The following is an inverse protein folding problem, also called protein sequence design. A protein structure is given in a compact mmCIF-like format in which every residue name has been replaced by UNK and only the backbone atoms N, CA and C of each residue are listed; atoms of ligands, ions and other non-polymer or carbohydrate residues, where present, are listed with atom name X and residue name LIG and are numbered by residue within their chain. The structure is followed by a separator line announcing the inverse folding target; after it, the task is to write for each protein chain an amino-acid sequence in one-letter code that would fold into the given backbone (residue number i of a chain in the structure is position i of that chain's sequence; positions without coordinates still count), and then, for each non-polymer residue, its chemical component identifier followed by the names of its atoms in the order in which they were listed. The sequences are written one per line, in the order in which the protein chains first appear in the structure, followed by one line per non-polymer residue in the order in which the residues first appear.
data_IF_312988226935
#
_entry.id   IF_312988226935
#
_cell.length_a   1.000
_cell.length_b   1.000
_cell.length_c   1.000
_cell.angle_alpha   90.00
_cell.angle_beta   90.00
_cell.angle_gamma   90.00
#
_symmetry.space_group_name_H-M   'P 1'
#
loop_
_entity.id
_entity.type
_entity.pdbx_description
1 polymer ?
#
# COMPACT_ATOMS: atom_id res chain seq x y z
N UNK A 1 33.86 -29.22 3.80
CA UNK A 1 32.50 -28.26 3.75
C UNK A 1 32.77 -27.09 2.56
N UNK A 2 33.63 -26.99 1.71
CA UNK A 2 33.28 -26.22 1.04
C UNK A 2 32.51 -26.62 -0.85
N UNK A 3 32.96 -27.90 -0.66
CA UNK A 3 31.82 -28.57 -2.11
C UNK A 3 30.58 -28.90 -1.94
N UNK A 4 30.05 -28.83 -0.14
CA UNK A 4 28.78 -29.14 0.03
C UNK A 4 27.51 -27.62 -0.09
N UNK A 5 28.42 -26.20 0.23
CA UNK A 5 27.97 -25.28 0.14
C UNK A 5 27.90 -25.00 -1.45
N UNK A 6 28.90 -25.49 -2.49
CA UNK A 6 29.15 -25.00 -3.47
C UNK A 6 27.49 -25.96 -4.59
N UNK A 7 27.78 -26.94 -3.96
CA UNK A 7 26.76 -27.83 -4.85
C UNK A 7 25.12 -27.35 -4.39
N UNK A 8 25.05 -26.80 -3.15
CA UNK A 8 24.03 -26.46 -2.50
C UNK A 8 23.48 -25.08 -3.17
N UNK A 9 24.59 -24.17 -3.56
CA UNK A 9 24.32 -23.05 -4.17
C UNK A 9 23.99 -23.18 -5.60
N UNK A 10 24.27 -24.01 -6.18
CA UNK A 10 23.96 -24.73 -7.97
C UNK A 10 22.71 -25.44 -7.70
N UNK A 11 21.42 -25.57 -6.67
CA UNK A 11 20.23 -25.79 -6.81
C UNK A 11 19.42 -24.48 -7.04
N UNK A 12 19.58 -23.60 -5.99
CA UNK A 12 19.49 -22.51 -5.46
C UNK A 12 20.21 -21.11 -6.06
N UNK A 13 19.64 -20.76 -7.10
CA UNK A 13 20.27 -19.75 -7.89
C UNK A 13 19.54 -18.46 -7.53
N UNK A 14 20.97 -18.06 -6.74
CA UNK A 14 20.49 -16.03 -6.11
C UNK A 14 20.51 -16.40 -4.86
N UNK A 15 20.29 -17.24 -3.89
CA UNK A 15 20.88 -17.82 -2.29
C UNK A 15 22.47 -17.29 -2.04
N UNK A 16 22.47 -16.76 -1.49
CA UNK A 16 23.91 -16.53 -0.45
C UNK A 16 23.84 -17.53 0.97
N UNK A 17 25.06 -17.97 0.99
CA UNK A 17 24.96 -18.60 2.21
C UNK A 17 25.61 -17.59 3.23
N UNK A 18 24.89 -17.66 4.41
CA UNK A 18 25.04 -16.79 5.39
C UNK A 18 25.85 -17.24 6.34
N UNK A 19 25.53 -18.79 6.83
CA UNK A 19 26.24 -19.55 7.67
C UNK A 19 26.76 -21.00 7.29
N UNK A 20 26.99 -21.70 7.59
CA UNK A 20 27.94 -23.13 7.74
C UNK A 20 28.37 -23.73 8.93
N UNK A 21 27.62 -24.83 9.17
CA UNK A 21 27.75 -25.31 10.33
C UNK A 21 28.41 -26.66 10.34
N UNK A 22 29.15 -27.23 10.76
CA UNK A 22 29.51 -28.88 10.87
C UNK A 22 29.96 -29.09 12.22
N UNK A 23 29.04 -30.09 12.54
CA UNK A 23 28.81 -31.33 13.93
C UNK A 23 28.81 -32.44 13.39
N UNK A 24 29.04 -33.65 14.13
CA UNK A 24 28.76 -35.22 14.55
C UNK A 24 28.23 -35.07 12.61
N UNK A 25 29.34 -34.98 11.65
CA UNK A 25 29.47 -35.42 10.03
C UNK A 25 27.65 -35.06 9.65
N UNK A 26 26.99 -33.92 10.15
CA UNK A 26 25.57 -33.06 9.51
C UNK A 26 26.41 -31.89 9.30
N UNK A 27 26.01 -31.26 8.28
CA UNK A 27 26.54 -30.12 7.59
C UNK A 27 25.22 -28.75 7.48
N UNK A 28 25.07 -28.45 8.34
CA UNK A 28 23.72 -27.36 8.36
C UNK A 28 24.37 -26.02 7.50
N UNK A 29 23.44 -25.83 6.57
CA UNK A 29 23.84 -24.44 5.51
C UNK A 29 22.52 -23.83 5.55
N UNK A 30 23.18 -22.32 6.06
CA UNK A 30 22.02 -21.12 6.15
C UNK A 30 21.56 -20.54 5.16
N UNK A 31 21.10 -20.31 4.43
CA UNK A 31 20.91 -19.24 2.95
C UNK A 31 19.73 -18.24 3.40
N UNK A 32 20.44 -17.12 2.77
CA UNK A 32 19.47 -16.70 2.26
C UNK A 32 19.17 -15.57 0.83
N UNK A 33 18.08 -15.45 0.50
CA UNK A 33 17.18 -15.14 -0.63
C UNK A 33 17.03 -13.57 -1.05
N UNK A 34 17.34 -12.45 -1.72
CA UNK A 34 16.31 -11.28 -1.72
C UNK A 34 15.07 -11.81 -2.08
N UNK A 35 14.21 -11.16 -1.66
CA UNK A 35 12.87 -11.44 -2.13
C UNK A 35 13.01 -10.02 -3.48
N UNK A 36 13.19 -9.45 -3.58
CA UNK A 36 12.87 -8.25 -4.84
C UNK A 36 14.71 -9.08 -5.98
N UNK A 37 14.01 -8.49 -7.16
CA UNK A 37 15.30 -8.85 -8.32
C UNK A 37 14.90 -10.24 -8.80
N UNK A 38 15.51 -11.13 -8.97
CA UNK A 38 15.20 -12.86 -9.61
C UNK A 38 14.12 -13.61 -9.08
N UNK A 39 13.85 -13.44 -7.89
CA UNK A 39 12.81 -14.26 -7.07
C UNK A 39 12.13 -13.78 -7.35
N UNK A 40 11.25 -12.48 -7.56
CA UNK A 40 10.02 -11.53 -7.62
C UNK A 40 9.80 -11.96 -9.08
N UNK A 41 11.04 -11.92 -9.63
CA UNK A 41 10.68 -12.08 -11.49
C UNK A 41 10.21 -13.73 -12.10
N UNK A 42 10.62 -14.56 -10.92
CA UNK A 42 10.09 -15.82 -11.03
C UNK A 42 8.83 -16.26 -10.53
N UNK A 43 8.13 -15.39 -9.88
CA UNK A 43 7.19 -16.00 -9.16
C UNK A 43 5.78 -14.50 -9.52
N UNK A 44 6.36 -13.64 -10.04
CA UNK A 44 5.50 -12.38 -10.59
C UNK A 44 6.05 -12.29 -11.95
N UNK A 45 5.85 -13.07 -13.16
CA UNK A 45 6.27 -12.74 -14.41
C UNK A 45 5.20 -11.45 -14.91
N UNK A 46 6.15 -10.64 -15.67
CA UNK A 46 5.17 -9.52 -16.48
C UNK A 46 4.00 -10.12 -17.51
N UNK A 47 2.99 -9.52 -17.52
CA UNK A 47 1.85 -10.07 -18.71
C UNK A 47 2.27 -10.06 -19.69
N UNK A 48 3.23 -9.20 -20.30
CA UNK A 48 3.79 -9.09 -21.26
C UNK A 48 5.02 -10.21 -22.17
N UNK A 49 5.40 -10.61 -20.90
CA UNK A 49 6.46 -12.05 -21.03
C UNK A 49 5.47 -13.23 -21.27
N UNK A 50 4.24 -13.23 -20.33
CA UNK A 50 3.26 -14.27 -20.72
C UNK A 50 2.31 -14.73 -21.93
N UNK A 51 2.28 -13.43 -22.89
CA UNK A 51 1.38 -13.72 -24.40
C UNK A 51 2.48 -14.01 -25.02
N UNK A 52 3.77 -14.07 -25.06
CA UNK A 52 4.78 -14.98 -25.95
C UNK A 52 4.36 -16.48 -25.88
N UNK A 53 3.74 -16.97 -24.46
CA UNK A 53 4.07 -18.32 -24.25
C UNK A 53 2.21 -18.76 -24.06
N UNK A 54 1.34 -18.08 -24.27
CA UNK A 54 0.01 -18.76 -24.69
C UNK A 54 -0.81 -17.76 -25.36
N UNK A 55 -1.30 -18.71 -26.56
CA UNK A 55 -2.16 -18.14 -27.67
C UNK A 55 -3.31 -19.10 -26.83
N UNK A 56 -4.31 -17.95 -26.28
CA UNK A 56 -5.12 -18.77 -26.00
C UNK A 56 -6.21 -18.97 -27.17
N UNK A 57 -6.63 -20.31 -27.62
CA UNK A 57 -8.12 -20.69 -28.43
C UNK A 57 -8.90 -19.92 -27.37
N UNK A 58 -10.07 -19.79 -28.62
CA UNK A 58 -11.07 -18.90 -28.22
C UNK A 58 -12.51 -19.41 -27.10
N UNK A 59 -12.69 -18.94 -26.00
CA UNK A 59 -13.49 -19.24 -25.43
C UNK A 59 -14.63 -18.39 -25.01
N UNK A 60 -15.49 -18.58 -25.97
CA UNK A 60 -16.69 -17.74 -25.87
C UNK A 60 -18.04 -18.81 -25.13
N UNK A 61 -17.66 -18.84 -24.04
CA UNK A 61 -19.33 -19.06 -23.05
C UNK A 61 -19.97 -19.48 -21.93
N UNK A 62 -18.72 -18.64 -21.33
CA UNK A 62 -18.75 -18.47 -19.73
C UNK A 62 -19.32 -16.73 -19.58
N UNK A 63 -18.89 -16.02 -20.41
CA UNK A 63 -19.36 -15.22 -20.89
C UNK A 63 -21.22 -14.23 -20.70
N UNK A 64 -22.11 -15.41 -21.12
CA UNK A 64 -23.32 -15.46 -21.58
C UNK A 64 -24.25 -15.79 -20.69
N UNK A 65 -23.67 -16.88 -19.59
CA UNK A 65 -24.67 -16.97 -18.27
C UNK A 65 -24.76 -16.20 -16.77
N UNK A 66 -23.79 -15.12 -16.89
CA UNK A 66 -24.08 -14.64 -16.22
C UNK A 66 -24.93 -12.80 -15.82
N UNK A 67 -25.15 -12.97 -17.02
CA UNK A 67 -26.10 -11.89 -17.38
C UNK A 67 -27.76 -11.53 -17.26
N UNK A 68 -28.30 -12.66 -15.87
CA UNK A 68 -29.57 -12.71 -16.03
C UNK A 68 -29.96 -13.12 -14.38
N UNK A 69 -29.84 -12.65 -13.40
CA UNK A 69 -30.60 -12.93 -11.95
C UNK A 69 -30.28 -11.29 -11.70
N UNK A 70 -31.49 -10.33 -12.26
CA UNK A 70 -31.62 -9.26 -11.69
C UNK A 70 -32.90 -9.25 -10.23
N UNK A 71 -32.58 -8.36 -9.26
CA UNK A 71 -33.94 -7.98 -8.29
C UNK A 71 -34.27 -8.96 -7.20
N UNK A 72 -34.20 -7.83 -5.91
CA UNK A 72 -35.50 -8.10 -5.32
C UNK A 72 -35.14 -8.75 -3.45
N UNK A 73 -35.05 -8.04 -2.93
CA UNK A 73 -34.88 -7.96 -1.22
C UNK A 73 -34.30 -6.66 -1.09
N UNK A 74 -35.12 -5.62 -0.16
CA UNK A 74 -36.07 -5.57 0.27
C UNK A 74 -35.77 -5.46 2.06
N UNK A 75 -35.52 -4.25 1.76
CA UNK A 75 -36.04 -3.54 3.55
C UNK A 75 -35.10 -4.66 4.66
N UNK A 76 -34.14 -4.22 5.02
CA UNK A 76 -34.07 -3.76 6.51
C UNK A 76 -33.00 -2.78 7.80
N UNK A 77 -33.70 -1.60 7.93
CA UNK A 77 -33.18 -1.20 9.42
C UNK A 77 -31.71 -0.15 8.78
N UNK A 78 -32.45 1.60 8.88
CA UNK A 78 -31.62 2.87 9.84
C UNK A 78 -30.95 2.37 10.64
N UNK A 79 -29.74 2.82 11.12
CA UNK A 79 -29.19 3.19 12.22
C UNK A 79 -28.62 4.18 12.11
N UNK A 80 -28.57 5.33 12.30
CA UNK A 80 -27.64 6.40 12.27
C UNK A 80 -26.65 6.77 13.37
N UNK A 81 -25.12 5.90 12.38
CA UNK A 81 -24.30 5.77 13.26
C UNK A 81 -23.82 6.73 14.29
N UNK A 82 -23.89 7.02 15.42
CA UNK A 82 -23.29 7.94 16.17
C UNK A 82 -22.18 7.79 15.82
N UNK A 83 -21.80 9.27 15.26
CA UNK A 83 -19.84 9.73 15.46
C UNK A 83 -19.47 9.77 16.64
N UNK A 84 -19.24 8.92 17.71
CA UNK A 84 -18.52 9.42 18.83
C UNK A 84 -17.08 9.91 18.07
N UNK A 85 -17.38 11.15 17.21
CA UNK A 85 -15.66 11.80 16.93
C UNK A 85 -14.89 11.70 18.46
N UNK A 86 -13.77 10.78 18.38
CA UNK A 86 -13.06 11.47 19.90
C UNK A 86 -12.61 12.40 19.68
N UNK A 87 -12.76 13.30 21.14
CA UNK A 87 -12.72 14.74 21.22
C UNK A 87 -11.50 14.84 20.72
N UNK A 88 -11.15 16.03 19.89
CA UNK A 88 -9.66 16.37 19.75
C UNK A 88 -8.80 17.00 20.66
N UNK A 89 -7.50 15.73 21.10
CA UNK A 89 -7.17 15.97 22.63
C UNK A 89 -5.49 16.58 21.75
N UNK A 90 -4.76 17.57 22.11
CA UNK A 90 -3.66 18.56 22.37
C UNK A 90 -2.92 17.39 22.58
N UNK A 91 -1.90 16.62 22.24
CA UNK A 91 -1.00 15.29 22.69
C UNK A 91 0.75 15.97 22.70
N UNK A 92 0.99 16.84 22.04
CA UNK A 92 2.28 17.23 21.94
C UNK A 92 2.71 18.65 21.78
N UNK A 93 3.65 18.94 21.75
CA UNK A 93 3.89 20.85 21.44
C UNK A 93 3.71 20.63 19.66
N UNK A 94 3.95 20.34 18.81
CA UNK A 94 3.55 20.33 17.33
C UNK A 94 2.26 20.84 17.04
N UNK A 95 1.59 19.41 17.39
CA UNK A 95 -0.59 19.75 17.56
C UNK A 95 -0.79 21.32 18.19
N UNK A 96 -0.20 21.37 19.51
CA UNK A 96 -0.68 22.84 20.14
C UNK A 96 0.07 23.86 19.03
N UNK A 97 1.18 24.31 18.64
CA UNK A 97 1.63 24.96 17.66
C UNK A 97 0.87 25.05 16.34
N UNK A 98 0.07 23.83 15.68
CA UNK A 98 -0.61 23.64 14.72
C UNK A 98 -2.36 24.44 14.86
N UNK A 99 -2.63 23.83 16.40
CA UNK A 99 -3.89 24.91 16.55
C UNK A 99 -3.62 26.37 17.10
N UNK A 100 -2.53 27.00 17.75
CA UNK A 100 -2.38 28.36 17.85
C UNK A 100 -2.50 28.73 16.56
N UNK A 101 -1.83 28.04 15.30
CA UNK A 101 -1.70 29.11 14.11
C UNK A 101 -2.98 29.05 13.42
N UNK A 102 -3.81 27.50 13.49
CA UNK A 102 -4.92 28.03 12.78
C UNK A 102 -5.94 28.80 13.82
N UNK A 103 -5.86 28.84 14.61
CA UNK A 103 -6.43 29.91 15.38
C UNK A 103 -6.42 31.28 15.45
N UNK A 104 -5.12 31.78 15.44
CA UNK A 104 -4.22 33.10 14.80
C UNK A 104 -5.13 33.26 13.63
N UNK A 105 -4.54 32.17 12.53
CA UNK A 105 -5.09 32.73 11.40
C UNK A 105 -6.83 32.89 11.01
N UNK A 106 -7.39 32.61 12.02
CA UNK A 106 -8.92 32.87 11.93
C UNK A 106 -9.71 33.88 12.11
N UNK A 107 -8.50 34.64 13.62
CA UNK A 107 -8.81 35.56 14.60
C UNK A 107 -8.27 36.71 13.41
N UNK A 108 -7.70 36.33 12.53
CA UNK A 108 -6.59 37.81 11.52
C UNK A 108 -7.65 37.70 10.31
N UNK A 109 -8.89 36.61 9.63
CA UNK A 109 -9.39 36.76 8.52
C UNK A 109 -10.44 36.53 8.80
N UNK A 110 -11.07 37.22 9.81
CA UNK A 110 -12.57 37.07 10.08
C UNK A 110 -13.22 35.76 9.41
N UNK A 111 -13.04 34.69 9.04
CA UNK A 111 -13.40 33.86 8.72
C UNK A 111 -15.03 33.05 8.75
N UNK A 112 -15.49 33.07 8.12
CA UNK A 112 -17.53 33.07 8.25
C UNK A 112 -17.30 31.76 8.10
N UNK A 113 -17.11 31.10 7.77
CA UNK A 113 -17.19 29.30 7.84
C UNK A 113 -15.31 28.72 7.82
N UNK A 114 -15.16 28.58 9.01
CA UNK A 114 -13.83 27.90 9.23
C UNK A 114 -13.70 26.76 8.31
N UNK A 115 -14.40 25.76 8.63
CA UNK A 115 -14.40 24.59 7.89
C UNK A 115 -14.31 24.17 6.65
N UNK A 116 -15.57 25.06 5.78
CA UNK A 116 -15.13 25.26 4.44
C UNK A 116 -13.62 25.43 4.01
N UNK A 117 -13.20 26.94 4.46
CA UNK A 117 -11.71 27.33 4.08
C UNK A 117 -10.59 26.17 4.50
N UNK A 118 -10.73 25.72 5.83
CA UNK A 118 -9.70 24.43 5.62
C UNK A 118 -9.59 23.47 5.03
N UNK A 119 -11.31 23.24 4.42
CA UNK A 119 -11.23 22.08 4.21
C UNK A 119 -10.42 22.56 2.27
N UNK A 120 -10.96 23.88 2.23
CA UNK A 120 -10.29 24.17 0.65
C UNK A 120 -8.95 24.25 0.56
N UNK A 121 -8.63 24.61 1.28
CA UNK A 121 -6.84 24.95 1.78
C UNK A 121 -6.14 23.45 2.19
N UNK A 122 -7.46 22.43 2.16
CA UNK A 122 -6.52 21.10 2.55
C UNK A 122 -6.33 20.33 1.09
N UNK A 123 -7.48 20.77 0.08
CA UNK A 123 -7.48 20.24 -1.53
C UNK A 123 -6.64 20.69 -1.91
N UNK A 124 -6.30 22.31 -2.05
CA UNK A 124 -4.80 23.31 -2.15
C UNK A 124 -3.84 22.39 -2.07
N UNK A 125 -3.44 21.94 -1.07
CA UNK A 125 -2.43 21.36 -0.32
C UNK A 125 -2.03 20.13 -1.35
N UNK A 126 -3.25 19.12 -1.05
CA UNK A 126 -2.84 17.72 -1.40
C UNK A 126 -3.11 17.80 -3.22
N UNK A 127 -3.56 18.98 -3.96
CA UNK A 127 -3.50 18.56 -5.51
C UNK A 127 -2.45 19.55 -5.82
N UNK A 128 -1.88 20.70 -5.21
CA UNK A 128 -0.46 21.51 -5.88
C UNK A 128 0.81 21.32 -4.91
N UNK A 129 0.48 20.44 -3.99
CA UNK A 129 2.03 19.43 -3.79
C UNK A 129 2.53 18.80 -4.24
N UNK A 130 4.18 18.95 -4.23
CA UNK A 130 4.49 18.04 -4.75
C UNK A 130 5.00 16.51 -3.72
N UNK A 131 4.44 15.55 -3.54
CA UNK A 131 4.23 14.50 -2.64
C UNK A 131 5.58 13.04 -3.44
N UNK A 132 6.39 12.42 -2.57
CA UNK A 132 7.27 11.73 -2.75
C UNK A 132 7.28 10.36 -2.56
N UNK A 133 5.72 9.80 -2.21
CA UNK A 133 5.55 9.00 -2.53
C UNK A 133 3.83 8.82 -1.41
N UNK A 134 3.37 7.33 -1.33
CA UNK A 134 2.29 7.50 -1.07
C UNK A 134 2.45 6.54 0.47
N UNK A 135 2.07 6.79 1.63
CA UNK A 135 2.39 6.39 3.03
C UNK A 135 0.72 5.97 3.43
N UNK A 136 0.89 4.81 3.83
CA UNK A 136 -0.67 4.19 4.41
C UNK A 136 -0.10 3.60 5.61
N UNK A 137 -1.38 4.15 6.69
CA UNK A 137 -1.21 3.68 7.97
C UNK A 137 -2.03 2.79 8.03
N UNK A 138 -1.77 1.51 8.04
CA UNK A 138 -2.79 0.12 8.23
C UNK A 138 -2.31 -0.28 9.79
N UNK A 139 -2.19 0.64 10.48
CA UNK A 139 -1.33 -0.27 12.25
C UNK A 139 -2.76 -0.53 13.02
N UNK A 140 -4.07 -0.13 12.39
CA UNK A 140 -5.35 -0.59 13.02
C UNK A 140 -6.12 -1.40 11.78
N UNK A 141 -5.23 -2.20 11.29
CA UNK A 141 -5.99 -3.31 10.83
C UNK A 141 -5.23 -4.65 11.33
N UNK A 142 -5.72 -5.60 12.05
CA UNK A 142 -5.78 -6.66 12.76
C UNK A 142 -5.00 -7.61 12.01
N UNK A 143 -5.91 -8.14 10.76
CA UNK A 143 -6.04 -9.25 9.90
C UNK A 143 -5.29 -9.06 8.73
N UNK A 144 -4.20 -8.13 8.36
CA UNK A 144 -3.35 -7.60 7.36
C UNK A 144 -2.03 -8.46 7.25
N UNK A 145 -2.37 -9.13 6.23
CA UNK A 145 -1.36 -10.01 5.81
C UNK A 145 -0.04 -9.35 5.22
N UNK A 146 1.26 -9.62 5.67
CA UNK A 146 1.99 -8.85 4.34
C UNK A 146 2.27 -9.74 3.36
N UNK A 147 2.58 -9.10 2.11
CA UNK A 147 2.67 -9.12 0.57
C UNK A 147 3.77 -8.34 -0.23
N UNK A 148 4.45 -9.27 -0.98
CA UNK A 148 5.52 -8.55 -1.67
C UNK A 148 4.94 -7.39 -2.58
N UNK A 149 3.44 -7.77 -2.80
CA UNK A 149 2.62 -6.72 -3.43
C UNK A 149 1.83 -6.55 -3.48
N UNK A 150 1.34 -6.22 -2.05
CA UNK A 150 -0.49 -6.45 -1.68
C UNK A 150 -1.33 -5.37 -2.73
N UNK A 151 -2.77 -5.40 -2.73
CA UNK A 151 -3.61 -4.21 -3.42
C UNK A 151 -4.28 -3.86 -2.54
N UNK A 152 -4.49 -2.21 -2.92
CA UNK A 152 -4.63 -1.40 -2.51
C UNK A 152 -6.09 -0.44 -3.22
N UNK A 153 -7.24 -0.64 -2.74
CA UNK A 153 -8.46 -0.79 -3.07
C UNK A 153 -9.51 0.37 -1.91
N UNK A 154 -10.80 0.95 -2.91
CA UNK A 154 -11.20 1.69 -2.67
C UNK A 154 -12.39 0.67 -1.48
N UNK A 155 -13.36 1.09 -1.35
CA UNK A 155 -14.64 0.49 -0.91
C UNK A 155 -15.78 -0.12 -1.73
N UNK A 156 -15.81 0.10 -3.00
CA UNK A 156 -16.22 -0.52 -4.19
C UNK A 156 -15.39 -1.55 -5.28
N UNK A 157 -14.23 -1.53 -4.26
CA UNK A 157 -13.09 -2.63 -4.97
C UNK A 157 -12.60 -2.36 -6.17
N UNK A 158 -12.42 -0.80 -6.02
CA UNK A 158 -11.70 -0.38 -7.55
C UNK A 158 -9.50 -0.62 -6.95
N UNK A 159 -9.53 -0.88 -8.30
CA UNK A 159 -7.79 -0.76 -7.76
C UNK A 159 -7.33 0.51 -7.78
N UNK A 160 -6.73 0.87 -6.70
CA UNK A 160 -5.70 1.60 -6.75
C UNK A 160 -4.28 2.05 -6.88
N UNK A 161 -3.82 0.48 -6.38
CA UNK A 161 -2.45 0.04 -6.57
C UNK A 161 -2.19 -1.26 -6.51
N UNK A 162 -1.35 -1.73 -7.30
CA UNK A 162 -0.59 -1.57 -8.44
C UNK A 162 -1.62 -1.56 -9.62
N UNK A 163 -1.38 -0.34 -10.48
CA UNK A 163 -2.08 -0.36 -11.75
C UNK A 163 -0.87 -0.61 -12.71
N UNK A 164 -1.89 -1.02 -13.92
CA UNK A 164 -0.99 -0.99 -15.71
C UNK A 164 -0.42 -0.13 -15.75
N UNK A 165 -0.40 1.02 -14.82
CA UNK A 165 0.68 1.97 -15.27
C UNK A 165 2.01 1.95 -14.18
N UNK A 166 1.77 1.08 -13.10
CA UNK A 166 3.23 0.87 -12.23
C UNK A 166 3.98 0.39 -13.21
N UNK A 167 4.97 0.26 -12.65
CA UNK A 167 6.49 0.08 -13.43
C UNK A 167 6.98 -1.38 -12.78
N UNK A 168 6.88 -2.24 -13.83
CA UNK A 168 6.92 -3.39 -13.27
C UNK A 168 8.77 -3.73 -13.01
N UNK A 169 9.66 -3.14 -13.46
CA UNK A 169 10.83 -2.92 -13.14
C UNK A 169 11.09 -2.52 -11.93
N UNK A 170 10.36 -1.48 -11.68
CA UNK A 170 10.63 -1.10 -10.07
C UNK A 170 10.32 -1.69 -9.29
N UNK A 171 8.84 -2.57 -9.26
CA UNK A 171 8.32 -3.27 -8.51
C UNK A 171 9.02 -4.71 -8.25
N UNK A 172 9.88 -4.92 -9.23
CA UNK A 172 11.24 -6.41 -9.44
C UNK A 172 11.79 -5.53 -8.88
N UNK A 173 12.76 -4.81 -8.59
CA UNK A 173 13.85 -4.31 -8.06
C UNK A 173 14.10 -3.78 -6.95
N UNK A 174 12.37 -3.07 -6.40
CA UNK A 174 12.85 -2.45 -5.60
C UNK A 174 11.40 -3.19 -4.05
N UNK A 175 10.97 -4.38 -4.51
CA UNK A 175 9.38 -4.50 -4.05
C UNK A 175 8.28 -3.71 -4.13
N UNK A 176 7.17 -4.16 -4.45
CA UNK A 176 5.56 -3.71 -4.32
C UNK A 176 5.90 -2.28 -3.57
N UNK A 177 6.05 -2.60 -2.37
CA UNK A 177 5.42 -2.15 -1.18
C UNK A 177 6.72 -2.13 -0.15
N UNK A 178 7.18 -1.05 0.74
CA UNK A 178 7.91 -1.11 2.30
C UNK A 178 7.16 -1.32 3.33
N UNK A 179 7.92 -1.97 4.40
CA UNK A 179 6.74 -1.93 5.47
C UNK A 179 7.44 -1.66 6.59
N UNK A 180 6.86 -0.66 7.38
CA UNK A 180 6.95 0.19 8.90
C UNK A 180 6.21 -0.61 9.75
N UNK A 181 6.68 -0.03 11.68
CA UNK A 181 5.66 -0.65 12.62
C UNK A 181 5.44 0.44 13.30
N UNK A 182 5.92 1.68 12.71
CA UNK A 182 5.83 2.78 13.36
C UNK A 182 5.58 4.41 12.58
N UNK A 183 4.38 4.89 12.39
CA UNK A 183 3.87 6.05 11.48
C UNK A 183 5.31 7.19 11.48
N UNK A 184 5.95 8.04 12.16
CA UNK A 184 6.90 8.91 12.80
C UNK A 184 8.36 8.12 11.79
N UNK A 185 8.87 6.81 11.90
CA UNK A 185 9.64 5.92 11.77
C UNK A 185 9.50 6.04 9.92
N UNK A 186 7.99 5.30 9.31
CA UNK A 186 7.99 5.57 8.22
C UNK A 186 7.86 7.08 7.89
N UNK A 187 7.72 7.72 7.46
CA UNK A 187 7.65 9.21 7.18
C UNK A 187 9.04 9.98 6.93
N UNK A 188 10.41 9.06 7.40
CA UNK A 188 11.56 9.66 7.48
C UNK A 188 12.24 8.33 6.05
N UNK A 189 11.06 7.80 6.14
CA UNK A 189 12.01 6.17 4.69
C UNK A 189 12.31 6.87 3.54
N UNK A 190 13.40 6.31 2.61
CA UNK A 190 13.53 6.52 1.89
C UNK A 190 12.47 6.81 0.67
N UNK A 191 11.93 5.34 1.17
CA UNK A 191 11.01 4.62 0.23
C UNK A 191 9.72 5.91 -0.24
N UNK A 192 9.37 6.89 0.49
CA UNK A 192 8.23 7.57 0.26
C UNK A 192 8.80 9.06 0.52
N UNK A 193 10.58 9.28 1.13
CA UNK A 193 11.29 10.78 0.81
C UNK A 193 10.39 11.26 1.54
N UNK A 194 10.89 12.89 1.09
CA UNK A 194 11.02 13.73 1.70
C UNK A 194 9.19 14.41 2.27
N UNK A 195 8.47 14.08 1.36
CA UNK A 195 6.85 14.69 2.07
C UNK A 195 6.18 13.50 1.17
N UNK A 196 5.79 12.64 2.13
CA UNK A 196 4.34 11.81 2.05
C UNK A 196 3.03 11.96 1.53
N UNK A 197 2.52 12.05 0.56
CA UNK A 197 1.04 11.58 0.95
C UNK A 197 0.54 10.59 2.37
N UNK A 198 -0.16 10.75 3.06
CA UNK A 198 -0.49 10.26 3.74
C UNK A 198 -2.23 10.04 3.69
N UNK A 199 -2.25 8.33 3.75
CA UNK A 199 -3.74 7.79 3.83
C UNK A 199 -3.85 6.87 5.15
N UNK A 200 -5.42 6.82 5.38
CA UNK A 200 -5.32 5.31 6.26
C UNK A 200 -6.06 4.00 6.04
N UNK A 201 -5.37 2.76 6.25
CA UNK A 201 -6.52 1.94 5.84
C UNK A 201 -7.45 1.47 6.58
N UNK A 202 -8.76 1.19 6.05
CA UNK A 202 -9.86 0.57 6.90
C UNK A 202 -10.10 -0.64 7.63
N UNK A 203 -9.71 -1.64 6.51
CA UNK A 203 -9.53 -2.92 6.38
C UNK A 203 -8.89 -3.56 5.68
N UNK A 204 -9.00 -5.40 5.91
CA UNK A 204 -8.64 -5.52 4.68
C UNK A 204 -9.58 -5.92 3.69
N UNK A 205 -9.62 -6.29 2.34
CA UNK A 205 -10.50 -6.08 1.23
C UNK A 205 -11.33 -7.78 1.34
N UNK A 206 -12.32 -7.57 1.78
CA UNK A 206 -13.36 -9.18 1.94
C UNK A 206 -12.24 -10.30 2.81
N UNK A 207 -11.88 -11.34 1.67
CA UNK A 207 -11.72 -12.48 2.70
C UNK A 207 -10.08 -12.23 1.76
N UNK A 208 -9.61 -11.08 0.89
CA UNK A 208 -8.12 -10.96 0.91
C UNK A 208 -7.25 -10.31 2.01
N UNK A 209 -6.78 -11.22 2.92
CA UNK A 209 -6.09 -10.32 3.93
C UNK A 209 -4.78 -9.64 3.70
N UNK A 210 -4.19 -9.72 2.70
CA UNK A 210 -2.93 -8.93 2.06
C UNK A 210 -3.63 -8.00 1.05
N UNK A 211 -4.89 -7.50 0.57
CA UNK A 211 -5.47 -6.55 0.49
C UNK A 211 -5.87 -5.83 1.20
N UNK A 212 -5.12 -4.20 1.21
CA UNK A 212 -5.73 -3.32 1.86
C UNK A 212 -7.22 -2.31 1.40
N UNK A 213 -8.27 -2.18 2.38
CA UNK A 213 -9.20 -1.21 2.07
C UNK A 213 -8.85 0.06 2.00
N UNK A 214 -8.98 1.56 1.56
CA UNK A 214 -9.33 2.51 2.00
C UNK A 214 -10.63 3.20 1.60
N UNK A 215 -10.82 4.45 2.30
CA UNK A 215 -12.07 5.02 1.83
C UNK A 215 -11.97 5.83 0.63
N UNK A 216 -12.96 5.67 -0.80
CA UNK A 216 -13.14 6.22 -1.68
C UNK A 216 -12.91 7.58 -1.55
N UNK A 217 -13.32 8.69 -0.65
CA UNK A 217 -12.42 9.58 -0.74
C UNK A 217 -11.22 9.92 -0.93
N UNK A 218 -10.13 9.22 -0.19
CA UNK A 218 -8.98 9.29 -0.04
C UNK A 218 -8.12 8.57 -0.89
N UNK A 219 -8.85 7.62 -1.93
CA UNK A 219 -8.59 7.07 -2.89
C UNK A 219 -8.46 8.22 -4.28
N UNK A 220 -9.67 9.21 -4.22
CA UNK A 220 -9.91 9.88 -5.51
C UNK A 220 -9.12 11.63 -4.99
N UNK A 221 -8.53 11.43 -3.60
CA UNK A 221 -7.39 12.78 -3.19
C UNK A 221 -6.04 11.97 -3.89
N UNK A 222 -5.71 10.91 -3.54
CA UNK A 222 -4.53 10.31 -4.13
C UNK A 222 -4.26 10.22 -5.36
N UNK A 223 -5.44 10.10 -6.12
CA UNK A 223 -5.69 9.72 -7.90
C UNK A 223 -5.54 11.34 -8.35
N UNK A 224 -5.32 12.52 -7.70
CA UNK A 224 -5.81 13.26 -8.01
C UNK A 224 -4.63 14.52 -7.88
N UNK A 225 -3.78 14.02 -6.96
CA UNK A 225 -2.32 14.09 -6.88
C UNK A 225 -1.43 13.37 -7.95
N UNK A 226 -1.03 13.94 -8.73
CA UNK A 226 -0.27 13.57 -10.21
C UNK A 226 1.43 13.12 -9.57
N UNK A 227 1.74 13.73 -8.45
CA UNK A 227 2.99 13.71 -8.42
C UNK A 227 2.90 12.43 -7.48
N UNK A 228 2.05 12.16 -6.74
CA UNK A 228 1.69 10.32 -5.67
C UNK A 228 1.23 9.54 -6.82
N UNK A 229 0.47 9.77 -7.71
CA UNK A 229 0.76 8.96 -8.67
C UNK A 229 1.88 8.57 -9.26
N UNK A 230 2.35 9.44 -10.16
CA UNK A 230 3.85 9.52 -10.37
C UNK A 230 4.92 8.11 -9.68
N UNK A 231 4.88 8.68 -8.24
CA UNK A 231 5.56 8.01 -7.17
C UNK A 231 5.06 6.85 -6.94
N UNK A 232 3.50 6.59 -6.81
CA UNK A 232 3.19 4.95 -6.96
C UNK A 232 3.62 4.45 -8.01
N UNK A 233 3.92 4.84 -9.28
CA UNK A 233 3.73 4.03 -10.53
C UNK A 233 5.39 3.51 -10.51
N UNK A 234 6.47 4.20 -9.88
CA UNK A 234 7.53 3.66 -9.62
C UNK A 234 8.17 2.96 -8.30
N UNK A 235 6.90 2.35 -7.59
CA UNK A 235 6.62 1.64 -6.50
C UNK A 235 7.49 2.23 -5.20
N UNK A 236 6.59 4.25 -5.12
CA UNK A 236 7.07 4.51 -3.67
C UNK A 236 5.98 4.30 -3.05
N UNK A 237 5.29 3.18 -2.11
CA UNK A 237 4.81 3.19 -1.27
C UNK A 237 5.24 2.53 -0.30
N UNK A 238 5.25 2.58 1.11
CA UNK A 238 5.68 2.17 2.49
C UNK A 238 3.90 2.04 3.12
N UNK A 239 3.64 0.76 4.06
CA UNK A 239 2.48 0.71 4.78
C UNK A 239 3.13 0.48 6.20
N UNK A 240 2.63 0.97 6.95
CA UNK A 240 2.97 0.75 8.16
C UNK A 240 1.61 -0.30 9.10
N UNK A 241 2.06 -1.63 9.54
CA UNK A 241 1.27 -2.37 10.27
C UNK A 241 1.11 -2.61 11.76
N UNK A 242 0.84 -3.54 12.33
CA UNK A 242 0.66 -3.15 13.89
C UNK A 242 1.68 -4.59 13.75
N UNK A 243 2.83 -4.38 15.39
CA UNK A 243 3.45 -5.66 15.95
C UNK A 243 2.74 -6.45 16.48
#
# INVERSE_FOLDING_TARGET
SREVAARVEGVVKGAAVTRAHYQNDVATVTMAMPISGKFLQAVWPDDQATSRLYQPGNATALDRLLARADTWLGSLSIIASAHAADPFVIRNEADAKAVRAVLEWMEQNQVEQPGADLSRALADFETSSVFSGLLIDASAVPDFELATIPNIRDEEGTLLYPTKATSYDDIVNKRGVTYDFDLQDAVRNRRVATKPFVIRALSTYKNLSSDLMIRAADAKRVTQSSSTVQAMNKAGVLIVVAI
#
